data_IF_239739251345
#
_entry.id   IF_239739251345
#
_cell.length_a   1.000
_cell.length_b   1.000
_cell.length_c   1.000
_cell.angle_alpha   90.00
_cell.angle_beta   90.00
_cell.angle_gamma   90.00
#
_symmetry.space_group_name_H-M   'P 1'
#
loop_
_entity.id
_entity.type
_entity.pdbx_description
1 polymer ?
#
# COMPACT_ATOMS: atom_id res chain seq x y z
N UNK A 1 1.54 -63.00 7.69
CA UNK A 1 1.66 -63.94 8.67
C UNK A 1 1.38 -63.14 10.36
N UNK A 2 1.20 -63.72 11.10
CA UNK A 2 1.51 -63.78 12.52
C UNK A 2 -0.06 -63.72 13.13
N UNK A 3 -0.07 -64.34 13.82
CA UNK A 3 -1.28 -65.02 14.80
C UNK A 3 -1.45 -64.73 15.88
N UNK A 4 -2.35 -65.06 16.68
CA UNK A 4 -2.41 -65.31 17.94
C UNK A 4 -1.91 -64.23 19.04
N UNK A 5 -1.89 -64.13 20.35
CA UNK A 5 -3.62 -64.16 21.18
C UNK A 5 -3.78 -63.59 22.30
N UNK A 6 -5.21 -63.31 22.52
CA UNK A 6 -5.98 -62.63 23.39
C UNK A 6 -5.55 -63.81 24.97
N UNK A 7 -5.21 -62.57 25.73
CA UNK A 7 -5.47 -63.25 27.25
C UNK A 7 -5.38 -61.68 28.10
N UNK A 8 -6.93 -61.35 28.12
CA UNK A 8 -7.29 -60.83 29.90
C UNK A 8 -7.10 -61.39 30.39
N UNK A 9 -6.28 -61.14 32.06
CA UNK A 9 -6.23 -61.72 33.47
C UNK A 9 -7.50 -61.61 33.62
N UNK A 10 -8.51 -62.26 33.72
CA UNK A 10 -9.84 -63.18 34.39
C UNK A 10 -9.44 -62.11 36.08
N UNK A 11 -10.24 -61.24 36.47
CA UNK A 11 -10.18 -60.58 38.02
C UNK A 11 -10.46 -61.42 38.26
N UNK A 12 -9.90 -62.45 39.31
CA UNK A 12 -10.54 -63.38 40.48
C UNK A 12 -10.96 -62.39 41.26
N UNK A 13 -12.12 -62.93 41.63
CA UNK A 13 -13.54 -62.78 41.98
C UNK A 13 -12.42 -62.38 44.21
N UNK A 14 -12.50 -61.88 44.91
CA UNK A 14 -11.88 -61.68 46.28
C UNK A 14 -12.32 -62.71 47.37
N UNK A 15 -11.84 -63.75 47.52
CA UNK A 15 -12.41 -64.71 48.36
C UNK A 15 -12.85 -64.44 49.89
N UNK A 16 -12.09 -62.88 49.40
CA UNK A 16 -12.64 -62.41 51.18
C UNK A 16 -14.08 -61.93 51.23
N UNK A 17 -14.88 -61.97 50.18
CA UNK A 17 -16.20 -61.83 50.62
C UNK A 17 -17.24 -63.01 51.45
N UNK A 18 -16.57 -64.22 51.48
CA UNK A 18 -17.38 -65.48 52.48
C UNK A 18 -16.39 -64.87 54.29
N UNK A 19 -15.75 -63.82 54.46
CA UNK A 19 -15.22 -63.89 55.23
C UNK A 19 -16.19 -62.22 56.16
N UNK A 20 -16.59 -61.70 55.50
CA UNK A 20 -17.17 -61.00 56.05
C UNK A 20 -18.24 -60.55 56.67
N UNK A 21 -19.09 -61.40 56.15
CA UNK A 21 -20.76 -61.83 57.08
C UNK A 21 -20.95 -62.86 58.01
N UNK A 22 -20.22 -63.54 58.54
CA UNK A 22 -20.40 -64.35 59.79
C UNK A 22 -21.13 -63.41 60.85
N UNK A 23 -22.26 -63.64 60.58
CA UNK A 23 -23.39 -62.94 61.85
C UNK A 23 -22.80 -63.31 63.01
N UNK A 24 -22.13 -62.84 63.92
CA UNK A 24 -21.43 -63.18 65.11
C UNK A 24 -22.03 -63.45 65.98
N UNK A 25 -23.56 -63.29 65.69
CA UNK A 25 -24.51 -63.40 66.95
C UNK A 25 -25.41 -64.99 66.19
N UNK A 26 -25.29 -65.50 65.58
CA UNK A 26 -25.60 -66.75 64.73
C UNK A 26 -25.55 -67.69 65.93
N UNK A 27 -24.51 -68.08 66.01
CA UNK A 27 -24.19 -69.15 67.26
C UNK A 27 -25.00 -68.99 68.50
N UNK A 28 -25.02 -67.89 68.78
CA UNK A 28 -25.77 -67.10 70.46
C UNK A 28 -27.09 -67.85 69.86
N UNK A 29 -28.14 -67.29 68.96
CA UNK A 29 -29.64 -67.46 68.36
C UNK A 29 -29.69 -68.98 68.60
N UNK A 30 -28.51 -70.04 67.90
CA UNK A 30 -28.45 -71.24 67.80
C UNK A 30 -28.76 -72.06 69.09
N UNK A 31 -27.65 -71.52 69.77
CA UNK A 31 -27.19 -71.68 71.65
C UNK A 31 -28.29 -71.61 72.20
N UNK A 32 -29.05 -70.63 72.09
CA UNK A 32 -30.18 -70.21 72.85
C UNK A 32 -31.71 -70.83 72.67
N UNK A 33 -32.04 -70.94 71.41
CA UNK A 33 -33.11 -71.89 71.05
C UNK A 33 -32.59 -73.40 70.99
N UNK A 34 -31.89 -73.90 71.56
CA UNK A 34 -31.24 -75.30 72.01
C UNK A 34 -32.06 -75.24 73.66
N UNK A 35 -31.18 -74.55 74.06
CA UNK A 35 -31.66 -74.24 75.41
C UNK A 35 -33.09 -74.25 75.79
N UNK A 36 -33.91 -72.93 75.05
CA UNK A 36 -35.20 -72.97 75.18
C UNK A 36 -36.07 -73.90 75.02
N UNK A 37 -35.81 -74.75 74.01
CA UNK A 37 -36.05 -76.52 73.82
C UNK A 37 -35.99 -77.27 74.93
N UNK A 38 -34.82 -77.26 75.25
CA UNK A 38 -34.30 -78.72 76.58
C UNK A 38 -35.22 -77.81 77.75
N UNK A 39 -35.17 -76.52 77.88
CA UNK A 39 -36.22 -76.05 79.28
C UNK A 39 -37.54 -76.33 79.09
N UNK A 40 -37.76 -76.04 77.83
CA UNK A 40 -39.69 -77.06 77.75
C UNK A 40 -39.54 -77.90 77.53
N UNK A 41 -38.62 -79.33 77.22
CA UNK A 41 -38.75 -80.29 77.64
C UNK A 41 -38.81 -80.78 79.07
N UNK A 42 -37.86 -80.00 79.99
CA UNK A 42 -37.71 -80.38 81.21
C UNK A 42 -38.90 -79.76 81.83
N UNK A 43 -39.77 -78.92 81.24
CA UNK A 43 -41.04 -78.65 81.83
C UNK A 43 -42.25 -78.95 81.91
N UNK A 44 -42.29 -79.52 80.64
CA UNK A 44 -43.15 -80.64 80.30
C UNK A 44 -43.18 -82.20 81.12
N UNK A 45 -42.13 -82.70 81.10
CA UNK A 45 -41.87 -83.56 82.00
C UNK A 45 -42.11 -83.54 83.43
N UNK A 46 -41.96 -81.85 84.03
CA UNK A 46 -42.19 -81.43 85.63
C UNK A 46 -43.58 -81.57 85.37
N UNK A 47 -44.56 -80.50 84.41
CA UNK A 47 -45.87 -80.50 84.59
C UNK A 47 -46.38 -82.09 84.59
N UNK A 48 -46.04 -82.97 83.71
CA UNK A 48 -46.68 -84.16 83.25
C UNK A 48 -46.44 -84.92 85.06
N UNK A 49 -45.03 -85.03 85.58
CA UNK A 49 -45.06 -85.87 86.86
C UNK A 49 -45.78 -84.97 87.99
N UNK A 50 -45.89 -84.07 88.08
CA UNK A 50 -47.08 -82.87 89.17
C UNK A 50 -48.35 -83.80 88.93
N UNK A 51 -49.12 -83.49 87.55
CA UNK A 51 -50.29 -84.11 87.63
C UNK A 51 -50.34 -85.42 88.01
N UNK A 52 -49.14 -86.72 87.43
CA UNK A 52 -49.60 -88.07 87.64
C UNK A 52 -49.49 -87.85 89.29
N UNK A 53 -48.32 -86.91 89.95
CA UNK A 53 -48.41 -86.99 91.65
C UNK A 53 -49.82 -86.48 92.07
N UNK A 54 -50.65 -85.82 91.66
CA UNK A 54 -52.06 -85.02 92.48
C UNK A 54 -53.17 -86.05 91.71
N UNK A 55 -52.90 -87.04 90.67
CA UNK A 55 -53.62 -87.77 90.69
C UNK A 55 -54.05 -89.29 90.99
N UNK A 56 -52.97 -89.47 92.22
CA UNK A 56 -53.41 -90.28 92.95
C UNK A 56 -52.70 -91.71 92.15
N UNK A 57 -51.86 -92.23 92.97
CA UNK A 57 -51.79 -93.94 93.11
C UNK A 57 -51.00 -94.15 94.34
N UNK A 58 -51.66 -94.21 95.64
CA UNK A 58 -51.63 -95.02 96.54
C UNK A 58 -51.85 -96.74 96.38
N UNK A 59 -50.82 -97.63 95.97
CA UNK A 59 -50.91 -98.49 96.73
C UNK A 59 -49.86 -99.85 95.97
N UNK A 60 -48.60 -99.30 96.64
CA UNK A 60 -48.15 -101.05 96.99
C UNK A 60 -46.91 -101.36 97.65
N UNK A 61 -46.77 -101.90 98.77
CA UNK A 61 -45.37 -102.05 99.18
C UNK A 61 -45.01 -103.22 99.44
N UNK A 62 -43.90 -103.51 99.00
CA UNK A 62 -43.35 -104.58 99.81
C UNK A 62 -41.86 -104.86 98.91
N UNK A 63 -40.43 -104.64 99.58
CA UNK A 63 -39.48 -104.94 99.73
C UNK A 63 -39.40 -106.49 101.09
N UNK A 64 -38.79 -107.28 100.52
CA UNK A 64 -37.33 -107.91 100.72
C UNK A 64 -36.56 -108.44 99.85
N UNK A 65 -35.53 -108.40 99.54
CA UNK A 65 -34.42 -109.13 99.91
C UNK A 65 -34.10 -110.39 99.13
N UNK A 66 -32.72 -110.06 97.97
CA UNK A 66 -31.61 -111.90 98.06
C UNK A 66 -30.74 -112.18 96.47
N UNK A 67 -29.75 -111.39 96.54
CA UNK A 67 -28.71 -112.12 96.41
C UNK A 67 -28.59 -112.88 95.02
N UNK A 68 -27.53 -112.13 94.24
CA UNK A 68 -26.48 -113.00 93.41
C UNK A 68 -25.41 -112.08 93.38
N UNK A 69 -24.03 -112.56 93.56
CA UNK A 69 -22.74 -112.01 92.33
C UNK A 69 -22.27 -113.38 91.75
N UNK A 70 -21.34 -112.66 90.70
CA UNK A 70 -20.61 -113.15 89.67
C UNK A 70 -21.13 -113.88 88.56
N UNK A 71 -20.39 -113.99 87.15
CA UNK A 71 -19.03 -112.98 86.28
C UNK A 71 -19.23 -113.61 85.01
N UNK A 72 -18.67 -112.70 84.63
CA UNK A 72 -17.87 -112.49 83.30
C UNK A 72 -17.87 -113.94 82.38
N UNK A 73 -17.81 -113.56 80.96
CA UNK A 73 -16.81 -114.33 80.05
C UNK A 73 -17.08 -113.26 78.66
N UNK A 74 -15.57 -112.64 78.10
CA UNK A 74 -15.71 -112.28 77.08
C UNK A 74 -15.39 -113.34 75.71
N UNK A 75 -15.64 -112.78 74.60
CA UNK A 75 -15.20 -113.77 73.84
C UNK A 75 -15.03 -113.05 72.16
N UNK A 76 -14.03 -112.66 71.52
CA UNK A 76 -13.92 -112.24 70.42
C UNK A 76 -14.27 -113.14 69.30
N UNK A 77 -14.62 -112.45 67.49
CA UNK A 77 -13.99 -112.86 66.76
C UNK A 77 -15.01 -112.14 65.31
N UNK A 78 -14.19 -112.29 64.46
CA UNK A 78 -14.31 -111.24 63.49
C UNK A 78 -14.66 -112.56 61.94
N UNK A 79 -15.23 -111.45 61.07
CA UNK A 79 -15.37 -111.98 59.83
C UNK A 79 -16.43 -112.89 59.31
N UNK A 80 -17.68 -112.73 58.29
CA UNK A 80 -17.40 -111.93 57.23
C UNK A 80 -18.90 -111.53 56.55
N UNK A 81 -19.25 -111.23 55.56
CA UNK A 81 -20.32 -110.97 54.03
C UNK A 81 -21.39 -111.52 54.81
N UNK A 82 -22.27 -110.80 53.71
CA UNK A 82 -23.86 -110.78 53.53
C UNK A 82 -24.61 -110.53 53.57
N UNK A 83 -25.02 -109.56 53.02
CA UNK A 83 -26.82 -108.96 53.00
C UNK A 83 -27.10 -107.64 53.65
N UNK A 84 -27.32 -106.27 53.07
CA UNK A 84 -27.65 -105.68 54.19
C UNK A 84 -29.14 -105.70 54.77
N UNK A 85 -28.62 -105.30 55.96
CA UNK A 85 -30.28 -105.40 56.74
C UNK A 85 -29.87 -103.80 57.64
N UNK A 86 -30.00 -102.58 57.47
CA UNK A 86 -30.41 -101.49 57.79
C UNK A 86 -31.20 -101.10 59.14
N UNK A 87 -30.59 -102.04 60.02
CA UNK A 87 -30.97 -102.02 61.43
C UNK A 87 -31.87 -100.26 61.63
N UNK A 88 -32.77 -99.72 62.00
CA UNK A 88 -33.38 -98.78 62.16
C UNK A 88 -32.79 -98.73 63.66
N UNK A 89 -31.67 -97.95 63.89
CA UNK A 89 -31.25 -97.92 65.37
C UNK A 89 -32.16 -97.16 66.01
N UNK A 90 -33.01 -97.82 66.76
CA UNK A 90 -33.89 -97.45 67.40
C UNK A 90 -32.84 -96.22 68.44
N UNK A 91 -33.56 -95.46 68.90
CA UNK A 91 -33.09 -94.51 69.75
C UNK A 91 -33.07 -95.24 71.14
N UNK A 92 -31.94 -94.86 71.90
CA UNK A 92 -32.51 -95.89 73.17
C UNK A 92 -33.52 -94.68 74.12
N UNK A 93 -34.44 -95.01 74.19
CA UNK A 93 -35.68 -94.83 75.64
C UNK A 93 -34.86 -93.65 76.39
N UNK A 94 -34.60 -92.20 75.94
CA UNK A 94 -34.09 -91.19 77.05
C UNK A 94 -34.49 -92.32 78.44
N UNK A 95 -33.41 -92.38 79.38
CA UNK A 95 -33.82 -92.65 80.58
C UNK A 95 -35.05 -91.60 81.11
N UNK A 96 -36.27 -92.17 82.11
CA UNK A 96 -37.01 -91.27 82.45
C UNK A 96 -36.91 -90.86 83.71
N UNK A 97 -36.42 -88.96 83.14
CA UNK A 97 -35.87 -88.13 84.46
C UNK A 97 -37.19 -88.02 85.61
N UNK A 98 -36.50 -88.68 87.15
CA UNK A 98 -37.27 -87.95 87.78
C UNK A 98 -37.35 -86.28 88.11
N UNK A 99 -38.17 -86.50 88.77
CA UNK A 99 -38.75 -84.69 89.28
C UNK A 99 -37.74 -84.10 89.70
N UNK A 100 -36.74 -84.51 90.95
CA UNK A 100 -35.47 -83.95 91.12
C UNK A 100 -34.55 -83.50 90.03
N UNK A 101 -34.67 -84.64 88.48
CA UNK A 101 -33.80 -84.36 87.82
C UNK A 101 -34.32 -83.25 86.72
N UNK A 102 -35.47 -83.23 86.38
CA UNK A 102 -36.36 -82.01 85.84
C UNK A 102 -35.87 -80.93 86.21
N UNK A 103 -35.79 -80.33 87.53
CA UNK A 103 -35.69 -79.81 88.61
C UNK A 103 -34.38 -79.02 88.47
N UNK A 104 -33.73 -79.49 88.82
CA UNK A 104 -31.98 -79.69 88.43
C UNK A 104 -31.57 -79.63 86.72
N UNK A 105 -32.19 -79.90 86.05
CA UNK A 105 -31.69 -79.28 84.79
C UNK A 105 -32.39 -77.85 84.35
N UNK A 106 -33.58 -77.45 84.61
CA UNK A 106 -33.88 -76.69 84.78
C UNK A 106 -33.24 -75.21 85.28
N UNK A 107 -32.74 -75.72 86.59
CA UNK A 107 -31.67 -73.79 87.07
C UNK A 107 -30.56 -74.79 86.14
N UNK A 108 -29.75 -75.44 85.73
CA UNK A 108 -28.49 -75.81 85.33
C UNK A 108 -29.31 -74.89 83.63
N UNK A 109 -30.08 -75.10 82.82
CA UNK A 109 -30.16 -74.55 81.70
C UNK A 109 -30.23 -73.34 82.10
N UNK A 110 -31.30 -72.18 82.73
CA UNK A 110 -30.84 -71.34 83.30
C UNK A 110 -29.82 -70.56 83.88
N UNK A 111 -28.77 -71.08 84.39
CA UNK A 111 -27.27 -70.57 84.50
C UNK A 111 -26.88 -70.58 82.79
N UNK A 112 -26.67 -71.52 81.97
CA UNK A 112 -26.45 -71.92 81.09
C UNK A 112 -26.76 -70.35 79.80
N UNK A 113 -28.23 -70.12 80.07
CA UNK A 113 -28.82 -69.25 79.47
C UNK A 113 -28.21 -67.57 80.10
N UNK A 114 -28.00 -67.36 81.02
CA UNK A 114 -27.38 -66.79 81.76
C UNK A 114 -26.13 -66.65 81.10
N UNK A 115 -25.10 -67.34 81.48
CA UNK A 115 -23.80 -67.59 80.60
C UNK A 115 -23.80 -67.15 78.59
N UNK A 116 -24.75 -67.44 78.73
CA UNK A 116 -24.54 -67.23 77.39
C UNK A 116 -25.21 -65.79 76.94
N UNK A 117 -26.02 -65.34 77.54
CA UNK A 117 -26.52 -63.80 77.64
C UNK A 117 -25.42 -62.45 78.16
N UNK A 118 -24.57 -63.21 79.10
CA UNK A 118 -23.34 -62.49 79.40
C UNK A 118 -22.43 -62.92 78.01
N UNK A 119 -22.19 -63.71 77.52
CA UNK A 119 -21.51 -63.82 75.89
C UNK A 119 -22.03 -62.88 74.86
N UNK A 120 -23.08 -62.50 74.93
CA UNK A 120 -24.20 -61.81 74.20
C UNK A 120 -23.95 -60.52 74.90
N UNK A 121 -23.77 -60.18 75.45
CA UNK A 121 -23.41 -58.79 75.91
C UNK A 121 -22.03 -58.55 75.65
N UNK A 122 -21.23 -59.13 75.88
CA UNK A 122 -19.41 -58.77 75.78
C UNK A 122 -19.27 -59.09 74.28
N UNK A 123 -19.97 -59.66 73.25
CA UNK A 123 -20.25 -59.75 72.12
C UNK A 123 -20.61 -58.62 71.47
N UNK A 124 -21.88 -58.03 71.98
CA UNK A 124 -22.60 -56.55 71.80
C UNK A 124 -21.37 -55.19 71.82
N UNK A 125 -20.74 -55.44 72.97
CA UNK A 125 -20.04 -54.47 73.31
C UNK A 125 -18.79 -54.37 72.63
N UNK A 126 -18.07 -55.68 72.20
CA UNK A 126 -16.84 -55.36 71.34
C UNK A 126 -17.27 -54.65 69.74
N UNK A 127 -18.50 -54.99 69.68
CA UNK A 127 -19.38 -54.38 67.93
C UNK A 127 -19.47 -53.36 67.80
N UNK A 128 -20.26 -52.72 69.13
CA UNK A 128 -20.21 -50.99 69.34
C UNK A 128 -18.92 -50.46 69.33
N UNK A 129 -18.05 -51.02 69.90
CA UNK A 129 -16.42 -50.54 69.89
C UNK A 129 -15.69 -50.16 68.76
N UNK A 130 -16.28 -51.66 67.88
CA UNK A 130 -15.69 -51.62 66.50
C UNK A 130 -16.44 -50.33 65.76
N UNK A 131 -17.29 -50.24 66.36
CA UNK A 131 -18.48 -49.52 65.45
C UNK A 131 -18.45 -47.88 65.75
N UNK A 132 -17.55 -47.98 66.77
CA UNK A 132 -17.25 -46.20 67.16
C UNK A 132 -16.14 -45.69 67.07
N UNK A 133 -15.11 -46.81 66.65
CA UNK A 133 -13.97 -46.49 66.30
C UNK A 133 -14.07 -46.25 64.97
N UNK A 134 -14.58 -46.93 63.62
CA UNK A 134 -15.09 -46.72 62.77
C UNK A 134 -15.70 -45.29 62.07
N UNK A 135 -16.60 -44.86 63.57
CA UNK A 135 -16.95 -43.85 63.38
C UNK A 135 -16.60 -42.77 63.55
N UNK A 136 -15.28 -42.56 64.66
CA UNK A 136 -14.48 -41.33 64.68
C UNK A 136 -13.45 -41.26 63.27
N UNK A 137 -12.98 -42.66 62.69
CA UNK A 137 -12.37 -42.36 61.68
C UNK A 137 -12.85 -41.89 60.68
N UNK A 138 -14.57 -42.02 60.32
CA UNK A 138 -15.16 -41.53 59.08
C UNK A 138 -15.37 -39.81 59.11
N UNK A 139 -15.52 -39.43 60.49
CA UNK A 139 -15.61 -38.11 60.88
C UNK A 139 -14.64 -37.61 60.62
N UNK A 140 -13.44 -37.92 61.24
CA UNK A 140 -12.03 -37.28 60.70
C UNK A 140 -11.56 -37.40 59.11
N UNK A 141 -12.01 -38.34 58.61
CA UNK A 141 -11.86 -38.22 57.05
C UNK A 141 -13.26 -37.10 56.63
N UNK A 142 -14.63 -36.84 56.95
CA UNK A 142 -15.29 -36.08 56.54
C UNK A 142 -14.31 -34.18 57.04
N UNK A 143 -13.70 -34.05 57.84
CA UNK A 143 -13.52 -33.24 58.53
C UNK A 143 -12.18 -32.89 58.09
N UNK A 144 -11.30 -33.43 57.44
CA UNK A 144 -10.11 -33.47 56.31
C UNK A 144 -10.49 -33.49 55.20
N UNK A 145 -11.78 -33.77 54.48
CA UNK A 145 -12.24 -33.56 53.05
C UNK A 145 -12.50 -32.14 53.20
N UNK A 146 -13.49 -31.36 54.33
CA UNK A 146 -14.29 -30.22 54.20
C UNK A 146 -13.14 -29.36 54.66
N UNK A 147 -11.92 -29.55 55.08
CA UNK A 147 -10.52 -28.38 55.57
C UNK A 147 -9.72 -28.31 53.55
N UNK A 148 -9.66 -29.48 53.25
CA UNK A 148 -9.04 -29.90 51.72
C UNK A 148 -10.12 -29.07 50.54
N UNK A 149 -11.61 -29.02 50.86
CA UNK A 149 -12.48 -27.99 49.85
C UNK A 149 -12.44 -26.72 50.20
N UNK A 150 -12.15 -26.55 51.43
CA UNK A 150 -12.08 -24.88 52.25
C UNK A 150 -10.59 -24.25 51.70
N UNK A 151 -10.10 -24.78 51.16
CA UNK A 151 -7.92 -24.53 51.19
C UNK A 151 -8.16 -25.04 49.47
N UNK A 152 -8.88 -25.88 48.76
CA UNK A 152 -9.09 -25.27 47.38
C UNK A 152 -10.13 -24.21 47.12
N UNK A 153 -10.96 -23.97 47.59
CA UNK A 153 -11.71 -22.56 47.56
C UNK A 153 -10.65 -21.66 47.40
N UNK A 154 -9.71 -21.83 48.84
CA UNK A 154 -9.49 -19.95 48.68
C UNK A 154 -8.34 -19.73 47.96
N UNK A 155 -7.48 -20.98 47.52
CA UNK A 155 -6.62 -20.82 46.32
C UNK A 155 -7.49 -20.51 45.37
N UNK A 156 -8.01 -21.11 44.83
CA UNK A 156 -9.39 -20.62 43.44
C UNK A 156 -9.37 -18.92 43.04
N UNK A 157 -10.29 -18.71 44.12
CA UNK A 157 -10.35 -17.56 45.02
C UNK A 157 -9.10 -16.42 44.42
N UNK A 158 -8.05 -16.59 45.38
CA UNK A 158 -6.63 -15.53 45.58
C UNK A 158 -6.33 -15.56 44.29
N UNK A 159 -6.01 -16.84 43.39
CA UNK A 159 -5.83 -17.10 41.76
C UNK A 159 -6.62 -16.60 40.61
N UNK A 160 -8.01 -16.44 40.44
CA UNK A 160 -8.56 -16.36 39.78
C UNK A 160 -8.88 -14.89 39.95
N UNK A 161 -9.08 -14.20 40.70
CA UNK A 161 -9.41 -12.70 40.99
C UNK A 161 -8.18 -11.82 40.28
N UNK A 162 -6.70 -11.76 41.46
CA UNK A 162 -6.08 -10.91 41.58
C UNK A 162 -4.88 -10.81 39.97
N UNK A 163 -4.30 -12.07 39.82
CA UNK A 163 -3.35 -12.11 38.56
C UNK A 163 -4.37 -11.97 37.35
N UNK A 164 -4.90 -13.16 37.36
CA UNK A 164 -5.25 -13.32 35.61
C UNK A 164 -6.11 -12.05 35.75
N UNK A 165 -7.31 -11.14 36.10
CA UNK A 165 -7.45 -10.55 35.54
C UNK A 165 -7.02 -9.10 35.11
N UNK A 166 -5.39 -9.11 36.11
CA UNK A 166 -4.85 -7.85 36.13
C UNK A 166 -4.07 -8.14 34.53
N UNK A 167 -3.56 -9.52 34.22
CA UNK A 167 -3.04 -9.62 32.61
C UNK A 167 -3.90 -9.60 31.47
N UNK A 168 -5.22 -9.69 32.00
CA UNK A 168 -6.51 -9.92 30.67
C UNK A 168 -6.58 -8.24 30.64
N UNK A 169 -6.79 -7.77 31.44
CA UNK A 169 -6.47 -6.08 31.26
C UNK A 169 -5.47 -5.79 30.66
N UNK A 170 -4.12 -6.19 31.02
CA UNK A 170 -3.02 -5.31 29.95
C UNK A 170 -3.10 -6.31 29.15
N UNK A 171 -3.55 -7.15 28.85
CA UNK A 171 -3.90 -7.61 27.23
C UNK A 171 -4.75 -6.89 26.14
N UNK A 172 -5.88 -6.64 26.90
CA UNK A 172 -7.04 -5.75 26.54
C UNK A 172 -6.46 -4.21 26.27
N UNK A 173 -5.85 -3.83 27.22
CA UNK A 173 -5.40 -2.34 26.89
C UNK A 173 -3.68 -2.51 25.53
N UNK A 174 -3.17 -3.59 25.59
CA UNK A 174 -2.37 -3.55 24.01
C UNK A 174 -3.02 -4.14 23.15
N UNK A 175 -3.85 -4.33 22.96
CA UNK A 175 -4.69 -4.67 21.86
C UNK A 175 -5.48 -3.61 21.47
N UNK A 176 -6.13 -2.49 22.39
CA UNK A 176 -6.70 -1.56 21.69
C UNK A 176 -5.26 -0.49 21.17
N UNK A 177 -4.68 -0.55 21.87
CA UNK A 177 -2.81 0.54 21.30
C UNK A 177 -2.40 -0.52 20.01
N UNK A 178 -2.26 -0.99 19.71
CA UNK A 178 -2.29 -2.42 18.65
C UNK A 178 -2.79 -2.06 17.44
N UNK A 179 -4.56 -1.85 17.34
CA UNK A 179 -5.28 -1.73 16.89
C UNK A 179 -4.96 -0.02 16.40
N UNK A 180 -5.33 0.85 17.09
CA UNK A 180 -4.91 2.28 16.97
C UNK A 180 -3.45 2.71 16.35
N UNK A 181 -2.43 2.10 16.70
CA UNK A 181 -0.87 1.69 15.75
C UNK A 181 -1.39 1.56 14.14
N UNK A 182 -2.15 0.51 14.05
CA UNK A 182 -2.31 -0.09 12.87
C UNK A 182 -3.14 0.95 11.88
N UNK A 183 -4.53 1.47 12.93
CA UNK A 183 -5.04 2.43 12.30
C UNK A 183 -4.46 3.43 11.58
N UNK A 184 -3.22 3.93 12.11
CA UNK A 184 -2.64 4.92 12.09
C UNK A 184 -1.57 5.01 10.65
N UNK A 185 -0.94 3.60 10.63
CA UNK A 185 -0.40 3.01 10.05
C UNK A 185 -0.84 2.87 8.08
N UNK A 186 -2.34 2.50 8.17
CA UNK A 186 -3.19 2.12 7.25
C UNK A 186 -3.87 4.21 6.31
N UNK A 187 -3.64 5.04 7.89
CA UNK A 187 -3.75 6.29 7.32
C UNK A 187 -2.31 6.96 6.45
N UNK A 188 -1.23 7.01 7.08
CA UNK A 188 0.10 6.98 6.77
C UNK A 188 0.41 6.76 5.38
N UNK A 189 -0.09 5.38 5.54
CA UNK A 189 0.60 3.89 3.84
C UNK A 189 -0.97 4.95 2.63
N UNK A 190 -1.53 5.04 3.32
CA UNK A 190 -2.78 6.04 2.39
C UNK A 190 -2.59 7.01 1.94
N UNK A 191 -1.70 7.92 2.77
CA UNK A 191 -1.09 9.13 2.34
C UNK A 191 0.15 9.47 1.80
N UNK A 192 1.25 8.51 1.71
CA UNK A 192 2.55 7.93 0.97
C UNK A 192 1.79 7.50 -0.53
N UNK A 193 0.67 6.64 -0.47
CA UNK A 193 0.45 6.41 -1.87
C UNK A 193 -0.39 7.45 -2.67
N UNK A 194 -0.93 8.51 -2.02
CA UNK A 194 -1.69 9.85 -2.44
C UNK A 194 -0.68 10.52 -3.50
N UNK A 195 0.58 10.70 -2.13
CA UNK A 195 2.08 11.30 -2.74
C UNK A 195 2.64 11.06 -3.76
N UNK A 196 3.08 9.59 -4.03
CA UNK A 196 3.58 8.68 -4.76
C UNK A 196 2.75 9.46 -5.99
N UNK A 197 1.35 8.61 -5.76
CA UNK A 197 0.91 9.22 -7.11
C UNK A 197 0.71 10.54 -7.94
N UNK A 198 0.96 12.03 -7.06
CA UNK A 198 1.26 13.38 -7.14
C UNK A 198 3.14 13.11 -8.33
N UNK A 199 3.45 12.83 -6.93
CA UNK A 199 4.71 12.38 -7.55
C UNK A 199 4.87 11.91 -9.15
N UNK A 200 4.45 11.20 -9.24
CA UNK A 200 4.48 10.63 -10.59
C UNK A 200 3.70 11.04 -11.78
N UNK A 201 2.57 11.71 -11.33
CA UNK A 201 1.99 12.74 -12.01
C UNK A 201 2.33 14.39 -12.48
N UNK A 202 2.99 14.75 -11.52
CA UNK A 202 4.32 15.96 -11.62
C UNK A 202 4.99 15.37 -12.90
N UNK A 203 5.96 14.68 -12.74
CA UNK A 203 7.19 13.60 -13.55
C UNK A 203 6.40 13.49 -14.62
N UNK A 204 5.51 12.61 -15.16
CA UNK A 204 4.73 12.36 -16.29
C UNK A 204 4.60 13.74 -16.80
N UNK A 205 3.84 15.02 -16.09
CA UNK A 205 3.73 15.82 -16.94
C UNK A 205 4.69 16.91 -17.14
N UNK A 206 5.72 16.55 -16.67
CA UNK A 206 7.25 17.11 -16.49
C UNK A 206 8.04 16.76 -18.03
N UNK A 207 8.09 15.51 -18.16
CA UNK A 207 8.33 14.49 -19.00
C UNK A 207 7.84 14.56 -20.92
N UNK A 208 6.52 14.70 -20.77
CA UNK A 208 5.71 15.11 -21.60
C UNK A 208 6.18 16.17 -22.03
N UNK A 209 6.25 17.49 -21.05
CA UNK A 209 6.91 18.77 -22.01
C UNK A 209 8.09 19.11 -22.19
N UNK A 210 9.07 17.81 -21.52
CA UNK A 210 10.24 17.88 -22.42
C UNK A 210 10.14 17.28 -23.63
N UNK A 211 9.10 16.25 -23.49
CA UNK A 211 9.48 15.51 -24.72
C UNK A 211 8.54 16.45 -26.13
N UNK A 212 7.90 17.42 -25.77
CA UNK A 212 7.07 17.99 -26.73
C UNK A 212 8.40 19.14 -27.13
N UNK A 213 9.20 19.74 -25.98
CA UNK A 213 10.28 20.84 -26.17
C UNK A 213 11.20 20.11 -27.37
N UNK A 214 12.13 19.11 -26.51
CA UNK A 214 12.58 17.93 -27.42
C UNK A 214 12.25 17.93 -28.88
N UNK A 215 10.71 17.41 -29.49
CA UNK A 215 10.92 17.49 -30.42
C UNK A 215 10.58 18.56 -31.41
N UNK A 216 9.99 19.56 -30.77
CA UNK A 216 10.26 21.28 -31.98
C UNK A 216 11.60 21.54 -31.89
N UNK A 217 12.17 21.35 -31.05
CA UNK A 217 14.01 21.59 -30.88
C UNK A 217 14.26 20.55 -32.29
N UNK A 218 13.82 19.72 -32.14
CA UNK A 218 14.50 18.40 -33.39
C UNK A 218 13.77 19.08 -34.70
N UNK A 219 12.57 19.45 -34.78
CA UNK A 219 11.92 20.09 -36.15
C UNK A 219 12.74 21.09 -36.29
N UNK A 220 13.21 22.40 -35.55
CA UNK A 220 14.20 23.77 -36.01
C UNK A 220 15.38 23.28 -36.17
N UNK A 221 16.23 22.17 -35.57
CA UNK A 221 17.55 21.50 -36.08
C UNK A 221 17.39 20.87 -37.42
N UNK A 222 15.92 19.97 -38.17
CA UNK A 222 15.75 19.85 -39.03
C UNK A 222 15.27 20.65 -39.93
N UNK A 223 14.79 21.55 -39.97
CA UNK A 223 14.35 22.85 -40.97
C UNK A 223 15.84 23.57 -40.78
N UNK A 224 16.23 24.25 -40.01
CA UNK A 224 17.78 24.64 -40.04
C UNK A 224 18.56 23.73 -41.07
N UNK A 225 19.19 22.57 -40.38
CA UNK A 225 19.88 21.59 -41.62
C UNK A 225 19.03 21.94 -42.81
N UNK A 226 17.95 21.93 -43.12
CA UNK A 226 16.82 22.11 -44.49
C UNK A 226 17.57 23.22 -45.31
N UNK A 227 16.95 24.64 -44.32
CA UNK A 227 17.44 26.02 -45.23
C UNK A 227 18.98 26.11 -45.19
N UNK A 228 19.90 25.43 -44.12
CA UNK A 228 21.04 25.68 -44.64
C UNK A 228 21.45 24.75 -45.93
N UNK A 229 20.87 23.52 -46.26
CA UNK A 229 21.14 23.23 -47.89
C UNK A 229 20.51 23.82 -48.86
N UNK A 230 19.38 24.40 -48.71
CA UNK A 230 18.71 25.08 -49.71
C UNK A 230 19.46 26.54 -49.71
N UNK A 231 20.16 26.95 -49.57
CA UNK A 231 20.86 28.38 -49.64
C UNK A 231 19.74 29.39 -50.30
N UNK A 232 18.68 30.31 -50.02
CA UNK A 232 17.64 31.22 -50.53
C UNK A 232 18.30 32.09 -51.69
N UNK A 233 19.76 32.44 -51.75
CA UNK A 233 20.53 33.01 -52.28
C UNK A 233 21.72 32.33 -52.87
N UNK A 234 22.03 32.91 -54.30
CA UNK A 234 22.80 32.28 -54.65
C UNK A 234 24.49 33.16 -54.15
N UNK A 235 25.84 32.75 -54.29
CA UNK A 235 27.12 33.61 -54.35
C UNK A 235 27.77 34.64 -55.02
N UNK A 236 26.51 36.00 -55.21
CA UNK A 236 26.78 36.48 -56.28
C UNK A 236 27.88 38.05 -55.93
N UNK A 237 28.25 37.99 -54.87
CA UNK A 237 28.35 39.48 -54.21
C UNK A 237 30.43 39.17 -55.06
N UNK A 238 30.75 38.34 -55.06
CA UNK A 238 31.67 37.75 -54.88
C UNK A 238 32.70 38.37 -56.42
N UNK A 239 33.70 38.79 -56.82
CA UNK A 239 34.10 38.56 -57.93
C UNK A 239 35.39 37.64 -58.39
N UNK A 240 36.27 37.72 -57.35
CA UNK A 240 37.24 37.46 -56.91
C UNK A 240 37.02 35.89 -55.38
N UNK A 241 36.78 34.82 -56.24
CA UNK A 241 36.64 33.21 -55.60
C UNK A 241 35.54 33.32 -54.53
N UNK A 242 34.93 32.11 -54.36
CA UNK A 242 34.15 31.66 -53.55
C UNK A 242 34.30 31.95 -52.03
N UNK A 243 33.70 32.25 -51.00
CA UNK A 243 33.88 32.41 -49.55
C UNK A 243 33.79 31.31 -49.11
N UNK A 244 35.02 30.65 -47.96
CA UNK A 244 34.49 29.71 -47.15
C UNK A 244 33.87 28.65 -46.96
N UNK A 245 32.48 29.84 -46.65
CA UNK A 245 31.03 29.24 -46.07
C UNK A 245 30.42 28.61 -47.55
N UNK A 246 30.45 28.86 -48.70
CA UNK A 246 29.53 28.18 -49.62
C UNK A 246 30.71 26.99 -50.12
N UNK A 247 32.38 27.29 -50.07
CA UNK A 247 32.96 25.69 -50.43
C UNK A 247 32.51 24.58 -49.16
N UNK A 248 32.36 24.48 -48.35
CA UNK A 248 32.40 23.56 -47.19
C UNK A 248 31.12 23.08 -47.16
N UNK A 249 30.67 21.49 -47.17
CA UNK A 249 30.24 20.51 -47.04
C UNK A 249 28.82 21.17 -46.52
N UNK A 250 27.71 21.22 -47.08
CA UNK A 250 26.44 21.36 -46.83
C UNK A 250 26.05 20.78 -45.49
N UNK A 251 26.40 19.88 -44.99
CA UNK A 251 26.34 19.27 -43.49
C UNK A 251 26.98 19.72 -42.41
N UNK A 252 28.28 20.29 -42.61
CA UNK A 252 29.05 21.02 -41.57
C UNK A 252 28.80 22.24 -41.72
N UNK A 253 27.77 23.13 -42.24
CA UNK A 253 26.91 24.87 -42.37
C UNK A 253 26.54 24.68 -41.04
N UNK A 254 26.85 25.46 -39.93
CA UNK A 254 25.80 26.38 -38.86
C UNK A 254 25.17 27.49 -39.13
N UNK A 255 24.45 27.57 -38.48
CA UNK A 255 23.50 29.31 -38.60
C UNK A 255 24.40 30.16 -38.21
N UNK A 256 25.33 30.30 -37.22
CA UNK A 256 26.23 30.70 -37.09
C UNK A 256 27.11 31.45 -37.86
N UNK A 257 28.17 30.36 -38.32
CA UNK A 257 28.54 30.77 -39.74
C UNK A 257 28.18 31.47 -40.65
N UNK A 258 26.59 31.11 -40.86
CA UNK A 258 25.70 31.57 -42.06
C UNK A 258 25.72 33.23 -42.09
N UNK A 259 25.21 33.31 -40.60
CA UNK A 259 25.28 34.71 -39.94
C UNK A 259 25.96 35.52 -40.42
N UNK A 260 27.28 35.03 -39.58
CA UNK A 260 28.47 35.76 -40.18
C UNK A 260 28.82 36.44 -41.37
N UNK A 261 28.62 35.32 -42.15
CA UNK A 261 29.02 35.67 -44.15
C UNK A 261 27.88 36.79 -44.26
N UNK A 262 26.92 36.09 -43.81
CA UNK A 262 25.51 37.47 -44.52
C UNK A 262 25.66 38.58 -44.52
N UNK A 263 26.19 38.85 -42.86
CA UNK A 263 26.30 40.25 -42.34
C UNK A 263 27.76 40.90 -42.79
N UNK A 264 28.34 40.03 -43.26
CA UNK A 264 29.81 40.37 -44.12
C UNK A 264 29.09 40.84 -45.37
N UNK A 265 28.66 39.91 -46.09
CA UNK A 265 27.79 40.35 -47.23
C UNK A 265 26.96 41.46 -47.49
N UNK A 266 26.33 41.56 -46.37
CA UNK A 266 25.27 42.49 -46.31
C UNK A 266 25.86 43.99 -46.50
N UNK A 267 27.21 44.29 -45.54
CA UNK A 267 27.85 45.11 -45.20
C UNK A 267 28.62 45.39 -46.43
N UNK A 268 29.11 44.60 -47.20
CA UNK A 268 29.79 44.78 -48.86
C UNK A 268 28.89 45.52 -49.51
N UNK A 269 27.58 44.86 -49.82
CA UNK A 269 26.00 45.15 -50.35
C UNK A 269 26.25 46.82 -50.20
N UNK A 270 26.07 47.30 -48.89
CA UNK A 270 25.49 48.32 -48.26
C UNK A 270 26.76 49.86 -48.72
N UNK A 271 27.65 48.87 -48.39
CA UNK A 271 29.01 49.89 -49.34
C UNK A 271 29.03 50.15 -50.94
N UNK A 272 28.86 49.02 -51.37
CA UNK A 272 28.58 49.16 -52.77
C UNK A 272 27.70 49.71 -53.44
N UNK A 273 26.57 49.75 -52.58
CA UNK A 273 25.07 51.02 -53.32
C UNK A 273 25.74 51.82 -53.17
N UNK A 274 26.23 52.41 -51.52
CA UNK A 274 26.34 53.85 -51.42
C UNK A 274 27.46 54.20 -52.58
N UNK A 275 28.92 53.68 -53.16
CA UNK A 275 29.74 53.81 -54.07
C UNK A 275 28.88 54.00 -55.57
N UNK A 276 28.09 53.13 -55.74
CA UNK A 276 26.77 53.06 -56.99
C UNK A 276 25.68 54.77 -56.65
N UNK A 277 25.39 54.57 -55.88
CA UNK A 277 24.40 55.94 -55.15
C UNK A 277 25.57 57.09 -55.74
N UNK A 278 27.02 57.56 -55.04
CA UNK A 278 27.79 58.12 -55.36
C UNK A 278 28.02 58.48 -56.57
N UNK A 279 28.25 57.16 -57.33
CA UNK A 279 28.37 57.35 -59.13
C UNK A 279 27.13 57.48 -59.72
N UNK A 280 26.02 57.52 -59.44
CA UNK A 280 24.60 58.20 -59.98
C UNK A 280 24.47 59.63 -59.84
N UNK A 281 24.97 60.20 -58.54
CA UNK A 281 24.81 61.58 -58.06
C UNK A 281 25.31 62.56 -58.75
N UNK A 282 26.81 61.97 -59.20
CA UNK A 282 28.34 62.80 -59.82
C UNK A 282 27.51 62.56 -61.37
N UNK A 283 27.01 61.38 -61.74
CA UNK A 283 26.41 61.22 -63.18
C UNK A 283 25.12 62.31 -63.44
N UNK A 284 24.53 62.11 -62.49
CA UNK A 284 23.25 63.52 -62.56
C UNK A 284 23.56 64.51 -62.59
N UNK A 285 24.75 64.96 -62.11
CA UNK A 285 25.68 66.39 -61.89
C UNK A 285 25.40 66.28 -63.14
N UNK A 286 26.73 66.00 -63.61
CA UNK A 286 27.22 65.69 -65.03
C UNK A 286 26.59 66.35 -65.90
N UNK A 287 25.41 65.53 -66.01
CA UNK A 287 24.28 65.33 -66.80
C UNK A 287 23.27 67.25 -67.15
N UNK A 288 23.56 67.33 -66.11
CA UNK A 288 22.24 68.70 -65.75
C UNK A 288 23.23 70.09 -66.04
N UNK A 289 24.70 70.28 -65.46
CA UNK A 289 25.10 71.44 -65.74
C UNK A 289 25.50 71.64 -67.48
N UNK A 290 25.53 70.85 -68.48
CA UNK A 290 25.04 71.72 -69.70
C UNK A 290 23.96 72.01 -70.26
N UNK A 291 23.23 71.70 -69.80
CA UNK A 291 21.66 71.85 -70.29
C UNK A 291 21.07 73.29 -69.50
N UNK A 292 21.64 73.44 -68.37
CA UNK A 292 21.38 74.22 -67.28
C UNK A 292 21.87 75.77 -68.22
N UNK A 293 23.12 75.85 -68.57
CA UNK A 293 23.91 77.04 -68.71
C UNK A 293 23.67 77.44 -70.34
N UNK A 294 23.23 78.45 -70.62
CA UNK A 294 23.07 78.63 -72.21
C UNK A 294 24.14 79.08 -73.11
N UNK A 295 24.64 78.29 -74.03
CA UNK A 295 26.03 78.94 -74.12
C UNK A 295 26.09 80.47 -75.02
N UNK A 296 25.25 81.12 -74.92
CA UNK A 296 24.98 82.55 -75.90
C UNK A 296 26.02 83.30 -74.84
N UNK A 297 26.89 83.05 -74.46
CA UNK A 297 28.12 84.28 -73.60
C UNK A 297 29.29 83.51 -73.34
N UNK A 298 30.48 83.71 -73.43
CA UNK A 298 32.06 83.21 -73.41
C UNK A 298 31.72 83.10 -72.14
N UNK A 299 31.48 83.54 -70.98
CA UNK A 299 31.09 83.77 -69.44
C UNK A 299 30.50 82.60 -68.81
N UNK A 300 29.44 81.90 -69.68
CA UNK A 300 28.77 80.75 -69.40
C UNK A 300 29.53 79.82 -70.08
N UNK A 301 30.06 79.84 -71.21
CA UNK A 301 30.70 78.81 -71.38
C UNK A 301 32.54 78.51 -70.41
N UNK A 302 32.81 79.20 -69.98
CA UNK A 302 33.67 79.39 -68.84
C UNK A 302 33.42 78.48 -67.44
N UNK A 303 32.33 78.90 -67.29
CA UNK A 303 31.12 78.27 -65.92
C UNK A 303 31.00 76.95 -66.45
N UNK A 304 30.91 76.72 -67.38
CA UNK A 304 30.80 75.11 -67.55
C UNK A 304 31.65 74.32 -67.78
N UNK A 305 32.74 74.87 -68.44
CA UNK A 305 34.31 74.12 -68.23
C UNK A 305 34.61 74.20 -66.95
N UNK A 306 34.24 75.07 -65.69
CA UNK A 306 35.13 74.79 -64.68
C UNK A 306 34.09 74.26 -63.81
N UNK A 307 33.11 73.83 -64.04
CA UNK A 307 32.20 72.61 -63.51
C UNK A 307 32.61 71.17 -64.14
N UNK A 308 32.50 71.26 -64.93
CA UNK A 308 33.38 70.05 -66.06
C UNK A 308 34.67 69.82 -65.24
N UNK A 309 35.64 70.32 -65.21
CA UNK A 309 37.01 70.43 -64.51
C UNK A 309 36.88 69.64 -62.86
N UNK A 310 35.61 70.25 -62.02
CA UNK A 310 35.78 70.13 -61.12
C UNK A 310 35.24 68.32 -60.82
N UNK A 311 33.99 68.14 -61.59
CA UNK A 311 33.47 66.54 -62.32
C UNK A 311 34.63 65.79 -62.77
N UNK A 312 35.60 66.03 -63.29
CA UNK A 312 36.69 65.53 -63.72
C UNK A 312 37.13 65.04 -62.92
N UNK A 313 38.00 65.71 -61.84
CA UNK A 313 38.89 65.69 -60.39
C UNK A 313 37.93 64.60 -59.70
N UNK A 314 37.02 64.82 -59.46
CA UNK A 314 35.61 64.12 -58.84
C UNK A 314 35.77 62.47 -58.97
N UNK A 315 35.38 61.98 -61.01
CA UNK A 315 35.62 60.92 -61.43
C UNK A 315 37.53 60.63 -61.03
N UNK A 316 37.98 60.81 -61.56
CA UNK A 316 39.66 60.72 -61.43
C UNK A 316 40.19 60.61 -59.61
N UNK A 317 39.56 61.12 -58.64
CA UNK A 317 39.93 60.68 -57.54
C UNK A 317 38.87 59.13 -57.22
N UNK A 318 38.11 58.73 -57.53
CA UNK A 318 37.55 57.83 -57.87
C UNK A 318 37.43 56.88 -58.68
N UNK A 319 38.48 56.91 -59.68
CA UNK A 319 38.98 56.09 -60.76
C UNK A 319 37.71 55.57 -61.70
N UNK A 320 36.98 56.22 -62.03
CA UNK A 320 36.06 55.69 -63.13
C UNK A 320 36.26 56.05 -64.71
N UNK A 321 36.98 55.48 -64.97
CA UNK A 321 37.80 55.63 -66.78
C UNK A 321 37.18 55.93 -67.61
N UNK A 322 35.58 55.10 -67.79
CA UNK A 322 34.89 56.12 -68.92
C UNK A 322 34.11 56.73 -68.32
N UNK A 323 33.84 57.38 -67.52
CA UNK A 323 33.24 58.83 -66.73
C UNK A 323 34.24 60.05 -67.46
N UNK A 324 35.51 59.53 -66.54
CA UNK A 324 37.20 60.26 -67.10
C UNK A 324 36.59 60.69 -69.16
N UNK A 325 36.50 59.71 -69.84
CA UNK A 325 36.84 59.47 -71.10
C UNK A 325 36.00 60.52 -71.54
N UNK A 326 34.42 60.24 -71.00
CA UNK A 326 32.97 61.05 -71.93
C UNK A 326 33.50 62.68 -71.15
N UNK A 327 33.69 62.74 -69.46
CA UNK A 327 33.94 64.41 -69.71
C UNK A 327 35.01 64.69 -69.94
N UNK A 328 36.34 64.18 -70.23
CA UNK A 328 37.13 64.88 -71.04
C UNK A 328 37.33 65.44 -72.52
N UNK A 329 36.25 64.23 -73.12
CA UNK A 329 35.44 64.30 -74.74
C UNK A 329 34.62 65.39 -74.34
N UNK A 330 33.80 65.94 -73.68
CA UNK A 330 33.11 66.58 -73.59
C UNK A 330 33.77 68.24 -73.32
N UNK A 331 34.29 68.19 -71.95
CA UNK A 331 35.30 68.85 -71.78
C UNK A 331 36.47 69.56 -73.10
N UNK A 332 36.90 68.84 -73.86
CA UNK A 332 37.60 69.32 -75.20
C UNK A 332 36.69 70.01 -76.10
N UNK A 333 35.21 69.37 -76.14
CA UNK A 333 34.08 70.26 -77.24
C UNK A 333 34.02 71.38 -76.90
N UNK A 334 33.77 71.69 -75.82
CA UNK A 334 33.51 73.11 -74.90
C UNK A 334 35.04 74.32 -74.96
N UNK A 335 36.12 73.62 -75.18
CA UNK A 335 36.72 74.28 -75.58
C UNK A 335 37.22 74.72 -76.64
N UNK A 336 36.81 73.95 -77.45
CA UNK A 336 36.30 73.96 -78.91
C UNK A 336 35.75 75.11 -79.06
N UNK A 337 34.81 75.14 -78.97
CA UNK A 337 33.44 75.90 -78.74
C UNK A 337 33.58 77.21 -78.21
N UNK A 338 34.48 77.15 -77.05
CA UNK A 338 35.15 78.41 -76.64
C UNK A 338 36.11 79.25 -77.84
N UNK A 339 36.94 78.49 -78.27
CA UNK A 339 38.15 79.10 -78.90
C UNK A 339 37.49 79.50 -80.42
N UNK A 340 36.55 79.18 -80.95
CA UNK A 340 35.49 79.59 -82.16
C UNK A 340 35.03 80.80 -81.63
N UNK A 341 33.77 80.60 -80.29
CA UNK A 341 33.22 82.15 -80.17
C UNK A 341 33.92 83.26 -79.91
N UNK A 342 35.44 82.78 -79.07
CA UNK A 342 36.44 84.02 -78.89
C UNK A 342 36.81 84.53 -80.43
N UNK A 343 37.33 83.51 -81.39
CA UNK A 343 37.44 83.47 -82.74
C UNK A 343 36.06 84.79 -83.65
N UNK A 344 35.23 84.35 -83.36
CA UNK A 344 33.97 85.52 -83.95
C UNK A 344 33.97 86.63 -83.43
N UNK A 345 33.84 86.81 -81.76
CA UNK A 345 33.88 87.91 -81.09
C UNK A 345 35.06 88.75 -81.30
N UNK A 346 36.40 88.09 -81.56
CA UNK A 346 37.23 88.70 -82.09
C UNK A 346 37.50 89.51 -83.59
N UNK A 347 36.69 88.50 -84.87
CA UNK A 347 36.29 89.03 -85.92
C UNK A 347 35.17 90.30 -86.13
N UNK A 348 34.34 90.17 -84.79
CA UNK A 348 32.88 91.25 -84.60
C UNK A 348 33.77 92.41 -84.13
N UNK A 349 35.13 92.65 -83.77
CA UNK A 349 35.59 93.64 -82.47
C UNK A 349 36.59 94.26 -84.00
N UNK A 350 37.02 93.26 -84.81
CA UNK A 350 37.59 93.70 -85.47
C UNK A 350 36.80 94.52 -86.74
N UNK A 351 35.69 94.11 -87.06
CA UNK A 351 34.79 94.88 -88.02
C UNK A 351 34.31 96.19 -87.35
N UNK A 352 34.17 96.01 -85.96
CA UNK A 352 33.43 97.76 -85.35
C UNK A 352 34.96 98.75 -85.26
N UNK A 353 35.87 98.14 -85.36
CA UNK A 353 37.23 98.97 -84.76
C UNK A 353 37.65 99.85 -85.88
N UNK A 354 37.13 99.76 -87.42
CA UNK A 354 36.73 100.53 -88.46
C UNK A 354 36.10 101.92 -89.11
N UNK A 355 34.92 101.95 -87.94
CA UNK A 355 34.56 103.50 -87.95
C UNK A 355 33.70 103.74 -86.88
N UNK A 356 34.64 105.30 -86.81
CA UNK A 356 33.86 106.20 -85.62
C UNK A 356 34.47 107.71 -86.10
N UNK A 357 32.96 108.35 -86.40
CA UNK A 357 33.21 109.86 -85.73
C UNK A 357 32.26 110.22 -84.46
N UNK A 358 32.29 111.25 -84.19
CA UNK A 358 32.05 111.84 -82.77
C UNK A 358 30.62 112.41 -82.77
N UNK A 359 30.11 112.91 -81.15
CA UNK A 359 28.90 112.68 -80.66
C UNK A 359 27.73 114.34 -81.12
N UNK A 360 27.21 114.13 -81.21
CA UNK A 360 26.10 115.37 -80.69
C UNK A 360 24.68 114.36 -79.99
N UNK A 361 23.80 115.18 -79.29
CA UNK A 361 22.12 115.39 -79.52
C UNK A 361 20.80 114.64 -78.98
N UNK A 362 21.17 114.79 -77.52
CA UNK A 362 19.75 115.10 -76.91
C UNK A 362 18.40 114.79 -77.06
N UNK A 363 17.76 114.11 -75.81
CA UNK A 363 16.16 114.73 -75.40
C UNK A 363 15.15 113.05 -75.83
N UNK A 364 14.37 113.63 -74.69
CA UNK A 364 12.89 112.76 -75.09
C UNK A 364 12.48 111.83 -74.32
N UNK A 365 11.56 111.87 -73.32
CA UNK A 365 10.85 111.74 -72.35
C UNK A 365 9.82 110.73 -72.55
N UNK A 366 9.32 109.65 -71.73
CA UNK A 366 7.49 109.61 -71.45
C UNK A 366 7.30 108.56 -72.37
N UNK A 367 6.70 107.34 -71.68
CA UNK A 367 5.78 106.94 -70.75
C UNK A 367 5.04 106.03 -71.82
N UNK A 368 4.70 104.54 -71.42
CA UNK A 368 3.26 103.63 -71.29
C UNK A 368 2.36 103.33 -72.49
N UNK A 369 1.37 102.46 -72.57
CA UNK A 369 1.46 101.39 -70.93
C UNK A 369 1.12 100.05 -71.82
N UNK A 370 0.72 98.97 -71.00
CA UNK A 370 0.10 97.74 -70.90
C UNK A 370 -0.66 97.08 -72.04
N UNK A 371 -0.57 95.95 -71.70
CA UNK A 371 -1.48 94.78 -71.01
C UNK A 371 -1.10 93.62 -71.02
N UNK A 372 -0.87 92.54 -70.04
CA UNK A 372 -1.59 91.72 -69.04
C UNK A 372 -1.47 90.27 -69.70
N UNK A 373 -1.11 89.72 -68.97
CA UNK A 373 -1.59 89.15 -67.65
C UNK A 373 -1.48 87.27 -67.26
N UNK A 374 -1.73 87.01 -65.76
CA UNK A 374 -2.10 86.03 -64.89
C UNK A 374 -0.79 84.75 -65.49
N UNK A 375 -0.24 84.33 -64.19
CA UNK A 375 -0.66 83.61 -62.94
C UNK A 375 0.16 82.17 -63.28
N UNK A 376 0.73 81.78 -62.13
CA UNK A 376 1.15 81.49 -60.67
C UNK A 376 1.62 80.32 -60.01
N UNK A 377 2.49 80.95 -58.86
CA UNK A 377 2.44 80.73 -57.76
C UNK A 377 2.98 79.15 -57.74
N UNK A 378 3.52 78.13 -56.50
CA UNK A 378 4.27 78.85 -55.31
C UNK A 378 5.10 77.84 -54.67
N UNK A 379 5.71 77.39 -53.52
CA UNK A 379 6.34 78.30 -52.85
C UNK A 379 7.27 77.37 -51.85
N UNK A 380 8.53 78.23 -51.38
CA UNK A 380 9.29 77.85 -49.86
C UNK A 380 8.96 78.14 -48.84
N UNK A 381 9.29 76.89 -47.73
CA UNK A 381 9.28 77.32 -46.03
C UNK A 381 10.39 76.77 -45.71
N UNK A 382 11.82 77.62 -45.09
CA UNK A 382 12.11 77.28 -44.13
C UNK A 382 12.08 78.18 -42.59
N UNK A 383 11.72 77.71 -41.46
CA UNK A 383 12.36 78.59 -40.42
C UNK A 383 12.64 77.54 -39.50
N UNK A 384 13.88 78.17 -38.77
CA UNK A 384 14.25 77.68 -37.44
C UNK A 384 14.27 77.77 -36.39
N UNK A 385 15.16 76.55 -35.54
CA UNK A 385 15.08 76.45 -34.45
C UNK A 385 14.74 76.06 -33.26
N UNK A 386 15.29 75.31 -32.04
CA UNK A 386 15.42 75.23 -31.02
C UNK A 386 14.87 74.19 -29.86
N UNK A 387 15.09 72.92 -29.26
CA UNK A 387 15.62 72.34 -28.16
C UNK A 387 14.90 72.57 -26.92
N UNK A 388 13.96 71.83 -26.11
CA UNK A 388 14.37 71.19 -25.02
C UNK A 388 12.82 70.62 -24.38
N UNK A 389 13.27 69.56 -23.82
CA UNK A 389 13.12 68.54 -22.45
C UNK A 389 11.63 68.87 -22.38
N UNK A 390 10.67 67.34 -22.12
CA UNK A 390 10.16 67.06 -20.44
C UNK A 390 9.62 65.32 -20.65
N UNK A 391 10.06 64.56 -19.93
CA UNK A 391 9.28 63.49 -19.11
C UNK A 391 8.14 63.28 -19.23
N UNK A 392 7.38 62.57 -19.55
CA UNK A 392 6.25 61.67 -18.22
C UNK A 392 5.79 60.58 -18.69
N UNK A 393 5.83 59.20 -18.35
CA UNK A 393 5.39 58.24 -19.21
C UNK A 393 3.83 58.04 -18.47
N UNK A 394 3.39 57.16 -19.00
CA UNK A 394 1.99 56.16 -18.41
C UNK A 394 2.11 54.47 -19.49
N UNK A 395 2.22 53.71 -18.74
CA UNK A 395 1.91 52.12 -19.49
C UNK A 395 0.62 51.95 -19.48
N UNK A 396 -0.05 50.31 -20.10
CA UNK A 396 -0.88 50.26 -20.64
C UNK A 396 -2.35 50.01 -20.10
N UNK A 397 -2.95 49.77 -20.65
CA UNK A 397 -4.45 49.01 -20.54
C UNK A 397 -5.07 48.93 -21.87
N UNK A 398 -5.62 47.74 -22.43
CA UNK A 398 -6.56 48.06 -23.44
C UNK A 398 -7.37 46.05 -23.24
N UNK A 399 -7.76 45.54 -21.93
CA UNK A 399 -8.92 44.56 -21.81
C UNK A 399 -9.68 44.48 -23.22
N UNK A 400 -8.95 43.03 -23.82
CA UNK A 400 -10.60 42.45 -24.66
C UNK A 400 -10.83 40.57 -24.12
N UNK A 401 -11.62 41.02 -23.21
CA UNK A 401 -12.60 39.84 -23.04
C UNK A 401 -13.48 39.56 -24.25
N UNK A 402 -14.02 38.13 -24.21
CA UNK A 402 -14.80 37.75 -25.17
C UNK A 402 -15.21 36.24 -24.71
N UNK A 403 -16.18 36.05 -24.76
CA UNK A 403 -17.04 34.63 -23.37
C UNK A 403 -17.46 33.39 -24.66
N UNK A 404 -17.56 32.34 -23.29
CA UNK A 404 -18.94 31.57 -23.13
C UNK A 404 -18.58 30.63 -24.15
N UNK A 405 -18.76 29.23 -23.53
CA UNK A 405 -20.20 28.20 -23.91
C UNK A 405 -20.51 27.12 -22.59
N UNK A 406 -20.84 26.57 -21.92
CA UNK A 406 -21.56 25.78 -20.93
C UNK A 406 -22.78 25.85 -21.91
N UNK A 407 -23.45 24.23 -21.81
CA UNK A 407 -24.29 24.10 -21.62
C UNK A 407 -24.63 22.15 -22.05
N UNK A 408 -24.63 21.71 -20.95
CA UNK A 408 -25.50 20.14 -20.72
C UNK A 408 -25.80 18.61 -21.16
N UNK A 409 -25.82 18.69 -19.84
CA UNK A 409 -26.44 16.89 -19.61
C UNK A 409 -27.34 16.68 -20.64
N UNK A 410 -26.86 15.13 -20.61
CA UNK A 410 -28.00 14.13 -20.92
C UNK A 410 -27.79 12.59 -20.94
N UNK A 411 -28.73 12.33 -20.18
CA UNK A 411 -28.85 10.62 -19.40
C UNK A 411 -28.79 9.06 -20.08
N UNK A 412 -28.09 8.01 -19.36
CA UNK A 412 -28.39 7.27 -19.85
C UNK A 412 -29.11 6.60 -20.69
N UNK A 413 -28.64 5.22 -21.43
CA UNK A 413 -29.71 3.99 -21.90
C UNK A 413 -28.23 3.23 -22.05
N UNK A 414 -28.72 1.70 -21.31
CA UNK A 414 -28.33 0.39 -21.68
C UNK A 414 -28.02 -0.09 -23.29
N UNK A 415 -28.21 -0.93 -23.53
CA UNK A 415 -27.90 -2.10 -23.66
C UNK A 415 -26.86 -2.75 -24.60
N UNK A 416 -26.77 -4.25 -24.13
CA UNK A 416 -25.48 -4.82 -24.41
C UNK A 416 -25.30 -5.28 -25.86
N UNK A 417 -24.06 -6.05 -25.87
CA UNK A 417 -23.68 -7.15 -27.12
C UNK A 417 -22.47 -7.41 -26.92
N UNK A 418 -22.14 -8.62 -26.35
CA UNK A 418 -20.89 -9.32 -26.22
C UNK A 418 -20.40 -10.39 -27.56
N UNK A 419 -19.59 -10.26 -27.48
CA UNK A 419 -18.54 -11.22 -28.79
C UNK A 419 -16.92 -11.39 -27.70
N UNK A 420 -16.96 -11.96 -26.72
CA UNK A 420 -16.30 -13.90 -27.34
C UNK A 420 -15.30 -13.42 -28.11
N UNK A 421 -13.72 -13.55 -27.75
CA UNK A 421 -12.73 -14.51 -28.23
C UNK A 421 -11.48 -14.80 -26.71
N UNK A 422 -11.47 -15.43 -26.04
CA UNK A 422 -10.67 -16.73 -25.96
C UNK A 422 -9.42 -16.43 -26.16
N UNK A 423 -8.90 -17.48 -24.82
CA UNK A 423 -7.92 -18.58 -24.39
C UNK A 423 -6.95 -17.41 -22.84
N UNK A 424 -7.08 -17.77 -21.76
CA UNK A 424 -7.01 -19.05 -21.23
C UNK A 424 -4.75 -19.06 -20.41
N UNK A 425 -5.76 -19.50 -19.18
CA UNK A 425 -5.11 -19.68 -18.47
C UNK A 425 -5.47 -20.24 -17.13
N UNK A 426 -6.12 -21.00 -16.54
CA UNK A 426 -6.42 -21.49 -15.43
C UNK A 426 -4.92 -22.02 -14.49
N UNK A 427 -5.14 -21.40 -13.51
CA UNK A 427 -4.19 -22.83 -12.33
C UNK A 427 -4.62 -22.38 -11.00
N UNK A 428 -5.92 -22.60 -10.81
CA UNK A 428 -6.58 -23.17 -9.45
C UNK A 428 -5.77 -24.45 -9.17
N UNK A 429 -4.78 -24.43 -8.52
CA UNK A 429 -4.43 -25.11 -7.09
C UNK A 429 -5.53 -25.17 -5.83
N UNK A 430 -6.58 -25.58 -5.56
CA UNK A 430 -7.40 -25.90 -4.14
C UNK A 430 -7.24 -27.28 -4.10
N UNK A 431 -7.03 -27.84 -2.96
CA UNK A 431 -6.99 -29.19 -2.11
C UNK A 431 -5.82 -29.73 -1.95
N UNK A 432 -6.03 -30.12 -0.60
CA UNK A 432 -5.49 -31.86 0.25
C UNK A 432 -4.28 -31.83 0.40
N UNK A 433 -3.96 -31.88 1.53
CA UNK A 433 -3.58 -32.83 2.80
C UNK A 433 -2.91 -32.59 4.27
N UNK A 434 -2.98 -33.06 5.27
CA UNK A 434 -3.63 -33.21 6.18
C UNK A 434 -2.68 -33.13 7.55
N UNK A 435 -3.83 -32.06 8.63
CA UNK A 435 -3.49 -32.50 9.96
C UNK A 435 -4.36 -33.64 10.41
N UNK A 436 -3.89 -33.93 11.87
CA UNK A 436 -2.79 -33.87 12.67
C UNK A 436 -1.57 -35.37 13.00
N UNK A 437 -1.30 -35.39 13.47
CA UNK A 437 -0.77 -36.49 14.76
C UNK A 437 0.41 -36.49 15.72
N UNK A 438 0.70 -35.94 17.06
CA UNK A 438 1.84 -36.56 17.59
C UNK A 438 3.10 -35.37 17.97
N UNK A 439 3.46 -34.45 18.69
CA UNK A 439 4.14 -34.09 19.21
C UNK A 439 3.52 -33.08 20.87
#
# INVERSE_FOLDING_TARGET
MGSISSTKPLRSLPVEITARYQDPFLYIRRHEKSIEKDLQFLLDVQSEKLQAQLSGDALDSTSPAGSASSSMVFHTSRAANEVGITVPVRQPKGPRIGLGGARKGILRGMESLLYLKQEESQLIANEVKKRDAALADVINFMNRRAELEHDMAAVSDRQSHSYLGQLVKEAQTLEQEIHQLEMKLMDMKARHRRLAEEITKEQSSADAKLSSYNASLALLDSESRSFLRSLPFPPSIFKNGLPPFYTIDPKRRTLQMARSQWSEEKTILERRKEQVNDEMDALYEASQTPSRIKPSTLRGLDRAIGSLKNALHCAEAKGWNLLICCIGAELAAFHEAQRLLSETEAERNSRLAQDEPPPSGRDGASEFPESGSQDRKKLHMEKQRAEQDAEIGTTPNFVKDCPETDRDHISETEHGAGLSSSSGRDQSILDDEPDPAWL
#
